data_IF_581253826629
#
_entry.id   IF_581253826629
#
_cell.length_a   1.000
_cell.length_b   1.000
_cell.length_c   1.000
_cell.angle_alpha   90.00
_cell.angle_beta   90.00
_cell.angle_gamma   90.00
#
_symmetry.space_group_name_H-M   'P 1'
#
loop_
_entity.id
_entity.type
_entity.pdbx_description
1 polymer ?
#
# COMPACT_ATOMS: atom_id res chain seq x y z
N UNK A 1 12.14 4.93 -22.35
CA UNK A 1 12.17 6.26 -21.52
C UNK A 1 13.38 6.44 -21.27
N UNK A 2 14.39 7.10 -22.00
CA UNK A 2 15.49 7.51 -21.27
C UNK A 2 15.88 7.42 -20.13
N UNK A 3 16.57 7.47 -19.23
CA UNK A 3 16.91 8.04 -18.22
C UNK A 3 18.03 9.45 -18.21
N UNK A 4 17.58 10.62 -17.27
CA UNK A 4 18.38 11.59 -17.58
C UNK A 4 19.96 11.40 -17.57
N UNK A 5 21.02 10.39 -16.71
CA UNK A 5 21.97 10.69 -16.43
C UNK A 5 22.63 9.48 -17.38
N UNK A 6 23.99 9.28 -17.59
CA UNK A 6 24.87 8.41 -17.82
C UNK A 6 24.26 7.13 -18.11
N UNK A 7 24.52 6.42 -18.97
CA UNK A 7 24.07 4.88 -19.60
C UNK A 7 22.45 4.48 -18.48
N UNK A 8 21.74 6.15 -19.32
CA UNK A 8 20.06 5.77 -19.17
C UNK A 8 20.05 5.38 -17.68
N UNK A 9 20.55 6.01 -16.37
CA UNK A 9 20.47 5.76 -15.24
C UNK A 9 19.37 6.48 -14.28
N UNK A 10 18.57 6.01 -13.48
CA UNK A 10 17.17 6.22 -12.51
C UNK A 10 17.98 6.29 -11.41
N UNK A 11 17.04 6.89 -10.51
CA UNK A 11 17.53 6.85 -8.62
C UNK A 11 15.98 5.51 -8.66
N UNK A 12 16.87 4.90 -7.33
CA UNK A 12 15.73 3.82 -7.37
C UNK A 12 15.68 3.80 -5.31
N UNK A 13 16.67 4.31 -5.07
CA UNK A 13 16.97 4.00 -3.60
C UNK A 13 15.60 4.38 -2.56
N UNK A 14 14.76 5.25 -3.08
CA UNK A 14 13.26 5.51 -2.15
C UNK A 14 12.29 5.12 -2.96
N UNK A 15 12.48 4.65 -4.48
CA UNK A 15 11.19 3.99 -5.31
C UNK A 15 10.63 2.74 -4.50
N UNK A 16 11.51 1.86 -4.30
CA UNK A 16 11.61 0.70 -3.13
C UNK A 16 9.98 0.72 -2.83
N UNK A 17 10.26 2.07 -1.77
CA UNK A 17 9.59 2.07 -0.41
C UNK A 17 8.02 2.07 -0.69
N UNK A 18 8.09 3.64 -2.13
CA UNK A 18 6.58 4.59 -2.02
C UNK A 18 5.28 3.26 -2.49
N UNK A 19 5.35 2.02 -3.05
CA UNK A 19 4.85 1.45 -3.07
C UNK A 19 4.24 0.39 -2.50
N UNK A 20 4.67 0.30 -1.36
CA UNK A 20 4.97 -1.03 -0.29
C UNK A 20 3.36 -1.07 0.58
N UNK A 21 3.39 0.86 1.25
CA UNK A 21 2.01 0.89 1.53
C UNK A 21 0.56 0.26 0.97
N UNK A 22 0.66 1.20 -0.21
CA UNK A 22 -0.74 1.04 -0.81
C UNK A 22 -0.29 -0.08 -1.55
N UNK A 23 0.38 -0.97 -1.69
CA UNK A 23 0.44 -2.58 -2.01
C UNK A 23 -0.60 -3.37 -0.97
N UNK A 24 -0.14 -3.27 0.11
CA UNK A 24 -0.09 -3.98 1.43
C UNK A 24 -2.14 -3.64 1.53
N UNK A 25 -2.28 -2.44 1.37
CA UNK A 25 -3.67 -1.37 1.83
C UNK A 25 -4.75 -2.39 0.88
N UNK A 26 -4.08 -2.35 -0.51
CA UNK A 26 -5.24 -3.23 -2.29
C UNK A 26 -5.00 -5.09 -1.34
N UNK A 27 -4.13 -5.37 -1.01
CA UNK A 27 -3.98 -6.61 -0.36
C UNK A 27 -5.41 -7.19 1.12
N UNK A 28 -4.76 -6.28 1.69
CA UNK A 28 -6.02 -6.39 2.81
C UNK A 28 -7.65 -6.22 2.41
N UNK A 29 -7.88 -4.64 1.39
CA UNK A 29 -8.80 -5.38 0.80
C UNK A 29 -9.22 -6.41 -0.41
N UNK A 30 -8.45 -7.03 -0.87
CA UNK A 30 -8.74 -7.84 -1.62
C UNK A 30 -9.05 -9.39 -0.86
N UNK A 31 -8.65 -9.56 0.65
CA UNK A 31 -8.50 -10.65 1.57
C UNK A 31 -9.89 -10.47 2.17
N UNK A 32 -10.67 -9.43 2.39
CA UNK A 32 -11.69 -9.23 3.71
C UNK A 32 -12.47 -7.98 2.99
N UNK A 33 -12.49 -7.11 2.10
CA UNK A 33 -13.02 -6.46 0.89
C UNK A 33 -13.08 -5.11 2.25
N UNK A 34 -12.57 -5.10 3.76
CA UNK A 34 -12.00 -3.57 4.23
C UNK A 34 -11.17 -2.63 3.85
N UNK A 35 -11.52 -1.35 3.63
CA UNK A 35 -10.57 -0.25 2.59
C UNK A 35 -10.10 0.38 3.85
N UNK A 36 -9.09 0.27 4.03
CA UNK A 36 -8.28 1.03 4.54
C UNK A 36 -7.82 2.40 4.28
N UNK A 37 -7.51 3.30 4.59
CA UNK A 37 -7.07 4.52 3.89
C UNK A 37 -6.08 5.92 4.84
N UNK A 38 -6.46 4.96 6.16
CA UNK A 38 -5.36 5.94 7.14
C UNK A 38 -4.49 4.71 8.07
N UNK A 39 -3.15 5.28 7.74
CA UNK A 39 -1.98 4.71 7.98
C UNK A 39 -1.69 5.01 9.58
N UNK A 40 -1.19 3.85 10.34
CA UNK A 40 -0.69 2.69 9.46
C UNK A 40 -1.99 1.62 9.47
N UNK A 41 -1.93 0.41 8.97
CA UNK A 41 -3.03 -0.53 9.08
C UNK A 41 -2.73 -1.48 10.24
N UNK A 42 -3.53 -1.15 11.24
CA UNK A 42 -3.08 -1.81 12.65
C UNK A 42 -4.76 -3.26 12.71
N UNK A 43 -4.74 -3.99 13.45
CA UNK A 43 -5.67 -4.93 13.30
C UNK A 43 -6.60 -3.98 13.92
N UNK A 44 -6.69 -3.66 15.09
CA UNK A 44 -8.25 -2.91 15.37
C UNK A 44 -8.80 -2.16 14.18
N UNK A 45 -8.20 -1.28 13.26
CA UNK A 45 -8.57 -0.79 11.86
C UNK A 45 -9.40 -1.67 11.11
N UNK A 46 -9.08 -2.80 10.93
CA UNK A 46 -9.15 -3.62 10.07
C UNK A 46 -10.66 -4.94 10.52
N UNK A 47 -10.21 -5.17 12.27
CA UNK A 47 -11.64 -5.24 13.20
C UNK A 47 -12.74 -4.86 13.11
N UNK A 48 -12.38 -3.47 13.38
CA UNK A 48 -13.58 -2.14 13.06
C UNK A 48 -14.42 -2.17 11.66
N UNK A 49 -13.78 -1.98 10.64
CA UNK A 49 -13.61 -2.33 9.22
C UNK A 49 -14.86 -3.71 8.67
N UNK A 50 -14.34 -4.75 9.70
CA UNK A 50 -14.95 -6.31 9.16
C UNK A 50 -16.56 -5.91 10.40
N UNK A 51 -16.29 -5.21 11.32
CA UNK A 51 -17.60 -4.89 12.35
C UNK A 51 -18.94 -3.99 11.63
N UNK A 52 -17.85 -3.30 10.54
CA UNK A 52 -18.97 -2.66 10.31
C UNK A 52 -19.45 -3.05 9.02
N UNK A 53 -18.98 -4.04 8.14
CA UNK A 53 -19.16 -4.06 7.34
C UNK A 53 -20.74 -5.64 7.87
N UNK A 54 -20.24 -5.87 8.68
CA UNK A 54 -21.47 -7.00 9.08
C UNK A 54 -20.88 -8.06 9.55
N UNK A 55 -19.92 -8.02 10.19
CA UNK A 55 -19.44 -9.78 10.69
C UNK A 55 -20.12 -10.25 11.69
#
# INVERSE_FOLDING_TARGET
>A
EEGPAPYESKGIGESSNIPIAGAIANAVYDAVGVRITDLPITADKVLAGLRAKGG
#
